data_IF_235495842363
#
_entry.id   IF_235495842363
#
_cell.length_a   1.000
_cell.length_b   1.000
_cell.length_c   1.000
_cell.angle_alpha   90.00
_cell.angle_beta   90.00
_cell.angle_gamma   90.00
#
_symmetry.space_group_name_H-M   'P 1'
#
loop_
_entity.id
_entity.type
_entity.pdbx_description
1 polymer ?
#
# COMPACT_ATOMS: atom_id res chain seq x y z
N UNK A 1 -6.31 -5.56 15.65
CA UNK A 1 -6.06 -4.24 14.69
C UNK A 1 -6.03 -2.98 15.59
N UNK A 2 -4.48 -2.27 15.51
CA UNK A 2 -4.30 -1.00 16.09
C UNK A 2 -3.36 -0.42 15.30
N UNK A 3 -3.89 0.52 15.14
CA UNK A 3 -3.06 1.80 14.54
C UNK A 3 -1.36 2.13 14.75
N UNK A 4 -0.15 1.38 14.79
CA UNK A 4 1.00 2.27 14.71
C UNK A 4 1.36 3.33 14.42
N UNK A 5 1.10 4.08 15.14
CA UNK A 5 1.11 5.87 14.94
C UNK A 5 2.64 6.17 14.14
N UNK A 6 3.29 5.90 15.38
CA UNK A 6 4.83 6.40 15.07
C UNK A 6 5.17 5.58 14.28
N UNK A 7 5.41 4.16 14.14
CA UNK A 7 5.75 3.63 12.49
C UNK A 7 5.24 4.08 12.13
N UNK A 8 4.00 4.08 11.79
CA UNK A 8 3.47 4.75 10.13
C UNK A 8 3.77 6.20 10.10
N UNK A 9 3.62 7.35 11.05
CA UNK A 9 3.69 8.79 10.46
C UNK A 9 5.19 9.34 10.58
N UNK A 10 5.76 8.26 11.40
CA UNK A 10 7.78 9.24 11.31
C UNK A 10 8.02 8.18 10.03
N UNK A 11 7.65 6.97 9.48
CA UNK A 11 8.26 6.23 8.56
C UNK A 11 9.17 6.91 8.04
N UNK A 12 8.62 7.70 6.82
CA UNK A 12 9.70 8.35 5.99
C UNK A 12 10.52 9.14 6.91
N UNK A 13 10.04 9.86 7.48
CA UNK A 13 11.25 10.32 8.36
C UNK A 13 12.59 9.52 8.90
N UNK A 14 11.97 8.25 9.38
CA UNK A 14 13.31 7.14 9.67
C UNK A 14 14.03 7.00 8.51
N UNK A 15 13.51 6.47 7.43
CA UNK A 15 13.92 6.28 6.26
C UNK A 15 15.22 7.26 5.90
N UNK A 16 14.50 8.75 5.71
CA UNK A 16 15.43 9.79 5.39
C UNK A 16 16.72 9.83 6.04
N UNK A 17 16.40 10.13 7.66
CA UNK A 17 17.59 9.69 8.73
C UNK A 17 18.71 8.43 8.67
N UNK A 18 18.02 7.34 7.79
CA UNK A 18 19.20 6.54 7.40
C UNK A 18 19.58 6.69 6.05
N UNK A 19 19.56 7.58 5.21
CA UNK A 19 19.87 8.18 3.71
C UNK A 19 19.32 7.27 2.91
N UNK A 20 18.31 6.80 3.16
CA UNK A 20 17.28 6.01 1.82
C UNK A 20 16.61 7.43 1.42
N UNK A 21 16.58 6.59 -0.40
CA UNK A 21 15.93 7.88 -0.75
C UNK A 21 14.54 7.76 -0.98
N UNK A 22 13.86 8.46 -0.51
CA UNK A 22 12.59 8.65 -0.38
C UNK A 22 11.71 10.12 -1.17
N UNK A 23 12.78 10.68 -1.52
CA UNK A 23 11.99 12.05 -2.58
C UNK A 23 11.15 11.15 -3.94
N UNK A 24 10.16 11.38 -4.19
CA UNK A 24 9.72 10.96 -5.34
C UNK A 24 9.44 9.45 -5.34
N UNK A 25 9.07 8.77 -4.15
CA UNK A 25 8.82 7.80 -3.62
C UNK A 25 7.19 7.66 -3.94
N UNK A 26 6.70 6.76 -4.39
CA UNK A 26 4.89 6.70 -5.04
C UNK A 26 4.42 5.57 -3.65
N UNK A 27 5.03 5.19 -2.95
CA UNK A 27 4.69 4.06 -2.20
C UNK A 27 4.45 4.64 -0.56
N UNK A 28 3.08 4.25 -0.23
CA UNK A 28 2.83 4.67 1.38
C UNK A 28 2.62 3.11 1.90
N UNK A 29 3.16 3.58 3.31
CA UNK A 29 3.21 2.45 4.34
C UNK A 29 2.77 2.78 5.42
N UNK A 30 2.02 1.52 5.90
CA UNK A 30 0.76 1.93 7.22
C UNK A 30 1.36 0.31 8.05
N UNK A 31 0.76 0.87 9.03
CA UNK A 31 1.73 -0.21 10.07
C UNK A 31 0.78 -0.23 11.08
N UNK A 32 0.33 -1.87 11.36
CA UNK A 32 -0.62 -2.17 12.57
C UNK A 32 -0.45 -3.70 13.55
N UNK A 33 -0.77 -3.15 14.71
CA UNK A 33 -0.68 -4.07 15.69
C UNK A 33 -1.67 -5.16 15.10
N UNK A 34 -1.55 -6.90 14.76
CA UNK A 34 -2.53 -7.85 15.00
C UNK A 34 -2.66 -8.57 15.49
N UNK A 35 -2.78 -8.59 17.10
CA UNK A 35 -2.93 -9.88 18.28
C UNK A 35 -3.99 -11.21 17.78
N UNK A 36 -4.90 -10.73 17.17
CA UNK A 36 -6.15 -11.41 17.21
C UNK A 36 -6.36 -12.00 15.47
N UNK A 37 -5.54 -12.48 14.98
CA UNK A 37 -5.21 -12.58 13.10
C UNK A 37 -6.28 -13.79 13.05
N UNK A 38 -6.47 -13.20 11.93
CA UNK A 38 -8.17 -13.95 11.50
C UNK A 38 -7.56 -14.49 9.70
N UNK A 39 -6.81 -14.77 9.12
CA UNK A 39 -6.53 -14.70 7.84
C UNK A 39 -6.78 -13.98 7.12
N UNK A 40 -7.27 -14.57 6.27
CA UNK A 40 -8.29 -13.64 5.05
C UNK A 40 -8.97 -12.17 5.57
N UNK A 41 -9.78 -12.29 6.57
CA UNK A 41 -10.62 -11.22 7.61
C UNK A 41 -10.17 -10.58 8.04
N UNK A 42 -8.67 -10.39 8.68
CA UNK A 42 -7.57 -9.38 8.75
C UNK A 42 -6.94 -8.92 7.91
N UNK A 43 -6.63 -9.61 6.91
CA UNK A 43 -5.76 -8.43 5.88
C UNK A 43 -6.74 -7.64 5.53
N UNK A 44 -8.29 -8.02 4.86
CA UNK A 44 -9.54 -7.13 4.44
C UNK A 44 -9.38 -6.07 4.98
N UNK A 45 -9.31 -6.25 6.45
CA UNK A 45 -9.64 -5.45 7.62
C UNK A 45 -8.54 -4.23 7.36
N UNK A 46 -7.53 -4.90 7.08
CA UNK A 46 -6.14 -3.89 7.10
C UNK A 46 -6.00 -3.15 5.63
N UNK A 47 -6.91 -3.49 4.65
CA UNK A 47 -7.18 -2.67 3.92
C UNK A 47 -7.77 -1.68 3.54
N UNK A 48 -9.06 -1.61 3.96
CA UNK A 48 -10.18 -1.10 4.82
C UNK A 48 -9.27 0.13 5.69
N UNK A 49 -8.64 -0.08 6.69
CA UNK A 49 -8.03 1.15 7.33
C UNK A 49 -6.96 1.85 7.07
N UNK A 50 -6.22 1.00 5.85
CA UNK A 50 -5.11 1.76 5.43
C UNK A 50 -5.94 2.93 4.26
N UNK A 51 -7.13 2.72 4.04
CA UNK A 51 -7.59 4.01 3.26
C UNK A 51 -8.51 4.96 4.53
N UNK A 52 -8.67 4.14 5.60
CA UNK A 52 -9.29 5.32 6.45
C UNK A 52 -7.85 5.99 6.99
N UNK A 53 -6.89 5.85 7.46
CA UNK A 53 -5.39 6.58 7.54
C UNK A 53 -5.37 7.76 6.23
N UNK A 54 -5.29 7.18 4.98
CA UNK A 54 -5.12 8.10 4.01
C UNK A 54 -5.88 9.52 3.77
N UNK A 55 -7.33 9.25 4.21
CA UNK A 55 -8.34 9.86 4.52
C UNK A 55 -7.77 10.69 5.45
N UNK A 56 -7.80 10.26 6.66
CA UNK A 56 -6.87 11.09 8.30
C UNK A 56 -5.57 11.87 7.90
N UNK A 57 -4.99 11.40 6.97
CA UNK A 57 -3.82 12.23 6.05
C UNK A 57 -4.06 13.32 5.34
N UNK A 58 -5.39 13.19 4.71
CA UNK A 58 -6.18 14.71 4.35
C UNK A 58 -7.06 15.40 4.92
N UNK A 59 -7.16 15.08 6.50
CA UNK A 59 -7.48 15.93 7.20
C UNK A 59 -9.23 15.40 7.49
N UNK A 60 -9.72 14.28 6.67
CA UNK A 60 -11.01 13.83 6.77
C UNK A 60 -11.43 12.50 7.41
N UNK A 61 -12.00 12.47 8.31
CA UNK A 61 -12.40 11.58 8.80
C UNK A 61 -12.92 9.96 8.53
N UNK A 62 -12.61 9.10 9.03
CA UNK A 62 -13.33 7.59 8.54
C UNK A 62 -13.46 6.96 6.91
N UNK A 63 -14.53 6.53 6.73
CA UNK A 63 -14.89 5.74 5.49
C UNK A 63 -16.57 6.24 4.98
N UNK A 64 -16.95 6.32 3.61
CA UNK A 64 -17.97 6.21 3.30
C UNK A 64 -18.28 5.09 2.25
N UNK A 65 -19.24 4.31 3.69
CA UNK A 65 -19.72 3.10 2.70
C UNK A 65 -20.54 3.32 1.55
N UNK A 66 -20.33 2.64 0.71
CA UNK A 66 -21.56 2.86 -0.62
C UNK A 66 -21.62 1.24 -1.18
N UNK A 67 -22.86 1.09 -2.08
CA UNK A 67 -22.59 0.14 -2.94
C UNK A 67 -22.54 0.19 -4.43
N UNK A 68 -21.99 1.31 -4.76
CA UNK A 68 -21.02 1.24 -5.88
C UNK A 68 -20.39 0.50 -6.25
N UNK A 69 -20.73 0.02 -7.59
CA UNK A 69 -19.52 -0.82 -8.31
C UNK A 69 -19.05 -0.08 -9.36
N UNK A 70 -18.61 1.17 -9.14
CA UNK A 70 -17.89 2.33 -10.34
C UNK A 70 -17.70 3.76 -9.63
N UNK A 71 -16.28 3.96 -9.51
CA UNK A 71 -15.61 4.67 -8.72
C UNK A 71 -14.91 5.85 -9.16
N UNK A 72 -14.29 5.63 -10.57
CA UNK A 72 -14.03 6.83 -11.27
C UNK A 72 -14.35 8.09 -11.47
N UNK A 73 -15.81 8.03 -11.59
CA UNK A 73 -16.51 9.19 -11.64
C UNK A 73 -16.73 10.19 -10.12
N UNK A 74 -16.61 9.39 -8.89
CA UNK A 74 -16.61 10.30 -7.77
C UNK A 74 -15.41 11.12 -8.06
N UNK A 75 -15.64 12.71 -7.47
CA UNK A 75 -15.10 13.62 -6.87
C UNK A 75 -13.95 12.98 -6.00
N UNK A 76 -12.86 12.99 -6.56
CA UNK A 76 -11.43 12.29 -5.82
C UNK A 76 -11.18 13.54 -4.54
N UNK A 77 -10.82 15.08 -5.31
CA UNK A 77 -11.27 16.20 -4.54
C UNK A 77 -11.16 17.09 -5.77
N UNK A 78 -11.98 17.82 -5.17
CA UNK A 78 -12.58 19.21 -6.08
C UNK A 78 -12.24 20.31 -5.05
N UNK A 79 -11.48 20.90 -5.04
CA UNK A 79 -11.31 22.08 -3.83
C UNK A 79 -12.26 23.09 -4.42
N UNK A 80 -13.05 23.23 -2.93
CA UNK A 80 -13.11 23.11 -1.68
C UNK A 80 -13.91 21.68 -0.82
N UNK A 81 -13.87 20.80 -2.03
CA UNK A 81 -15.04 19.90 -1.16
C UNK A 81 -14.05 18.47 -1.07
N UNK A 82 -13.71 18.49 0.56
CA UNK A 82 -12.90 17.14 1.23
C UNK A 82 -13.90 16.25 1.08
N UNK A 83 -13.89 15.22 0.07
CA UNK A 83 -14.73 14.18 0.55
C UNK A 83 -13.77 12.57 0.97
N UNK A 84 -14.60 12.30 1.94
CA UNK A 84 -14.12 10.87 2.30
C UNK A 84 -14.00 9.97 1.63
N UNK A 85 -13.05 9.16 1.06
CA UNK A 85 -13.08 7.91 0.13
C UNK A 85 -14.31 7.04 0.10
N UNK A 86 -15.41 6.89 -1.00
CA UNK A 86 -15.85 5.72 -0.50
C UNK A 86 -15.02 4.57 -0.70
N UNK A 87 -15.82 3.28 -0.38
CA UNK A 87 -15.33 2.16 -0.13
C UNK A 87 -16.51 1.19 -0.79
N UNK A 88 -16.72 0.38 -1.45
CA UNK A 88 -17.56 -1.02 -1.74
C UNK A 88 -16.64 -2.18 -1.00
N UNK A 89 -16.93 -2.66 0.46
CA UNK A 89 -16.19 -3.95 0.89
C UNK A 89 -16.04 -5.10 -0.20
N UNK A 90 -17.96 -5.20 -0.81
CA UNK A 90 -17.93 -6.34 -1.52
C UNK A 90 -17.16 -6.69 -2.81
N UNK A 91 -16.77 -5.45 -3.44
CA UNK A 91 -15.88 -5.68 -4.41
C UNK A 91 -14.16 -6.12 -4.21
N UNK A 92 -13.99 -6.05 -2.75
CA UNK A 92 -12.18 -6.73 -2.33
C UNK A 92 -12.13 -8.11 -2.54
N UNK A 93 -11.44 -8.54 -3.31
CA UNK A 93 -10.84 -9.73 -3.28
C UNK A 93 -9.62 -9.59 -3.70
N UNK A 94 -8.87 -10.07 -3.09
CA UNK A 94 -7.67 -10.54 -2.41
C UNK A 94 -6.86 -11.35 -2.68
N UNK A 95 -5.90 -11.60 -3.79
CA UNK A 95 -5.09 -13.04 -4.14
C UNK A 95 -3.86 -13.02 -3.47
N UNK A 96 -3.97 -14.45 -2.78
CA UNK A 96 -2.43 -14.52 -2.06
C UNK A 96 -1.21 -14.57 -2.48
N UNK A 97 -0.29 -14.07 -2.32
CA UNK A 97 1.34 -14.35 -3.06
C UNK A 97 2.04 -14.80 -2.00
N UNK A 98 3.26 -15.46 -2.80
CA UNK A 98 4.10 -15.97 -2.32
C UNK A 98 5.81 -15.03 -1.71
N UNK A 99 6.16 -14.95 -0.55
CA UNK A 99 7.18 -13.95 -0.54
C UNK A 99 8.12 -14.23 -1.44
N UNK A 100 8.61 -14.77 -2.29
CA UNK A 100 9.76 -15.00 -2.96
C UNK A 100 9.07 -14.06 -4.08
N UNK A 101 8.39 -14.75 -4.76
CA UNK A 101 7.50 -13.67 -6.04
C UNK A 101 7.33 -12.66 -5.75
N UNK A 102 6.91 -12.39 -4.05
CA UNK A 102 6.64 -10.23 -3.92
C UNK A 102 7.64 -9.63 -3.95
N UNK A 103 9.08 -10.08 -3.46
CA UNK A 103 9.99 -9.26 -3.29
C UNK A 103 11.18 -9.38 -4.33
N UNK A 104 10.69 -10.20 -5.72
CA UNK A 104 11.61 -10.91 -6.68
C UNK A 104 12.21 -9.19 -7.22
N UNK A 105 13.30 -9.51 -7.99
CA UNK A 105 13.47 -8.08 -8.90
C UNK A 105 13.72 -8.63 -10.26
N UNK A 106 13.10 -9.95 -10.78
CA UNK A 106 13.43 -10.50 -11.92
C UNK A 106 12.56 -9.93 -12.93
N UNK A 107 12.74 -9.28 -14.38
CA UNK A 107 12.36 -8.73 -15.33
C UNK A 107 12.00 -9.31 -16.20
N UNK A 108 11.07 -9.53 -17.06
CA UNK A 108 10.70 -9.71 -17.87
C UNK A 108 11.63 -9.54 -19.48
N UNK A 109 11.35 -10.26 -20.10
CA UNK A 109 12.43 -9.67 -21.71
C UNK A 109 12.47 -8.50 -22.08
N UNK A 110 11.65 -7.45 -21.81
CA UNK A 110 11.21 -6.13 -22.06
C UNK A 110 11.90 -5.09 -21.04
N UNK A 111 12.46 -5.67 -19.90
CA UNK A 111 13.36 -5.02 -18.99
C UNK A 111 12.46 -4.97 -17.81
N UNK A 112 11.03 -4.57 -17.62
CA UNK A 112 9.70 -4.59 -16.86
C UNK A 112 10.11 -5.22 -15.72
N UNK A 113 9.57 -5.20 -14.58
CA UNK A 113 9.45 -6.04 -13.64
C UNK A 113 8.40 -6.96 -13.11
N UNK A 114 8.70 -8.25 -12.67
CA UNK A 114 7.69 -9.14 -12.90
C UNK A 114 6.55 -8.79 -12.04
N UNK A 115 6.85 -8.56 -10.63
CA UNK A 115 6.16 -7.63 -9.90
C UNK A 115 5.69 -6.31 -9.90
N UNK A 116 4.59 -5.92 -9.52
CA UNK A 116 4.53 -4.61 -9.67
C UNK A 116 5.03 -4.13 -8.05
N UNK A 117 5.07 -4.60 -7.57
CA UNK A 117 5.99 -3.77 -5.73
C UNK A 117 6.90 -3.03 -6.14
N UNK A 118 8.19 -4.20 -6.96
CA UNK A 118 9.36 -3.88 -7.29
C UNK A 118 9.22 -2.86 -8.25
N UNK A 119 7.98 -2.98 -9.44
CA UNK A 119 7.94 -2.14 -10.74
C UNK A 119 7.49 -0.67 -9.88
N UNK A 120 6.72 -0.25 -8.92
CA UNK A 120 6.47 0.52 -8.97
C UNK A 120 7.29 1.18 -7.69
N UNK A 121 8.23 0.83 -7.28
CA UNK A 121 9.49 1.28 -6.33
C UNK A 121 10.41 1.63 -7.26
N UNK A 122 11.15 0.67 -8.13
CA UNK A 122 12.36 0.65 -9.14
C UNK A 122 12.21 1.78 -10.32
N UNK A 123 10.76 1.79 -10.87
CA UNK A 123 10.68 2.76 -11.67
C UNK A 123 9.74 3.66 -11.50
N UNK A 124 9.70 4.30 -10.55
CA UNK A 124 8.63 5.49 -9.94
C UNK A 124 8.60 7.11 -11.42
N UNK A 125 7.83 7.46 -11.35
CA UNK A 125 7.56 8.81 -12.13
C UNK A 125 8.59 9.53 -11.02
N UNK A 126 9.00 10.75 -11.85
CA UNK A 126 10.14 11.83 -10.82
C UNK A 126 11.53 11.48 -10.55
N UNK A 127 11.51 12.20 -9.48
CA UNK A 127 12.85 12.47 -9.17
C UNK A 127 13.72 11.43 -8.46
N UNK A 128 12.85 10.49 -8.18
CA UNK A 128 13.28 8.72 -7.39
C UNK A 128 13.90 8.52 -7.75
N UNK A 129 15.59 8.28 -6.69
CA UNK A 129 16.92 7.63 -6.90
C UNK A 129 17.18 6.46 -6.48
N UNK A 130 15.98 5.55 -6.14
CA UNK A 130 16.52 4.59 -5.32
C UNK A 130 16.75 3.17 -6.34
N UNK A 131 17.18 2.58 -5.65
CA UNK A 131 17.76 1.30 -6.88
C UNK A 131 17.46 -0.04 -6.20
N UNK A 132 18.66 -1.34 -6.30
CA UNK A 132 17.96 -2.45 -6.78
C UNK A 132 18.53 -2.81 -4.94
N UNK A 133 19.46 -2.14 -4.60
CA UNK A 133 20.01 -2.32 -3.49
C UNK A 133 18.94 -1.75 -2.08
N UNK A 134 18.54 -0.53 -2.23
CA UNK A 134 17.72 -0.21 -1.53
C UNK A 134 16.31 -0.64 -1.93
N UNK A 135 15.71 -1.24 -2.95
CA UNK A 135 14.46 -2.01 -2.36
C UNK A 135 14.86 -3.61 -1.63
N UNK A 136 15.80 -4.24 -1.94
CA UNK A 136 16.71 -5.49 -0.73
C UNK A 136 16.60 -4.60 0.53
N UNK A 137 17.30 -3.46 0.55
CA UNK A 137 17.41 -2.92 1.97
C UNK A 137 16.50 -2.86 3.02
N UNK A 138 15.74 -1.50 2.55
CA UNK A 138 14.11 -1.34 3.10
C UNK A 138 13.12 -3.22 3.22
N UNK A 139 13.44 -3.95 1.91
CA UNK A 139 12.33 -5.37 2.69
C UNK A 139 13.40 -6.31 3.72
N UNK A 140 14.32 -6.13 3.90
CA UNK A 140 15.24 -6.64 4.85
C UNK A 140 15.25 -6.08 5.92
N UNK A 141 15.01 -4.41 6.41
CA UNK A 141 14.18 -3.71 7.21
C UNK A 141 12.76 -4.01 7.87
N UNK A 142 11.88 -4.09 7.02
CA UNK A 142 10.86 -3.99 6.68
C UNK A 142 10.50 -5.91 7.41
N UNK A 143 10.93 -6.25 6.69
CA UNK A 143 10.77 -7.96 7.04
C UNK A 143 11.94 -8.69 7.03
N UNK A 144 12.42 -9.14 8.18
CA UNK A 144 14.21 -9.97 8.40
C UNK A 144 13.59 -11.23 7.80
N UNK A 145 12.27 -11.67 8.39
CA UNK A 145 12.00 -13.48 7.82
C UNK A 145 10.88 -12.91 7.30
N UNK A 146 11.49 -13.59 6.37
CA UNK A 146 10.40 -13.79 4.78
C UNK A 146 9.57 -15.08 4.48
N UNK A 147 10.07 -15.80 5.13
CA UNK A 147 9.43 -17.07 5.06
C UNK A 147 7.62 -17.06 6.65
N UNK A 148 7.93 -16.53 6.74
CA UNK A 148 7.11 -16.13 8.17
C UNK A 148 5.68 -15.29 7.48
N UNK A 149 5.57 -14.77 6.39
CA UNK A 149 4.52 -14.04 6.13
C UNK A 149 3.88 -14.58 5.43
N UNK A 150 1.95 -13.52 5.42
CA UNK A 150 1.29 -13.92 4.80
C UNK A 150 0.95 -12.77 4.19
N UNK A 151 0.95 -12.52 2.96
CA UNK A 151 0.52 -11.78 1.84
C UNK A 151 -0.29 -11.46 1.05
N UNK A 152 -1.26 -10.67 0.81
CA UNK A 152 -1.85 -10.67 -0.01
C UNK A 152 -2.05 -8.97 -0.91
N UNK A 153 -1.97 -9.37 -2.42
CA UNK A 153 -2.29 -8.01 -3.16
C UNK A 153 -4.00 -8.11 -3.51
N UNK A 154 -4.49 -7.02 -3.10
CA UNK A 154 -6.33 -6.38 -3.52
C UNK A 154 -5.94 -6.08 -5.13
N UNK A 155 -7.36 -6.23 -4.94
CA UNK A 155 -7.75 -5.62 -7.00
C UNK A 155 -8.24 -3.90 -5.98
N UNK A 156 -8.04 -3.30 -7.23
CA UNK A 156 -8.55 -1.58 -6.88
C UNK A 156 -9.85 -1.24 -7.63
N UNK A 157 -10.79 -1.87 -7.44
CA UNK A 157 -11.94 -1.48 -8.19
C UNK A 157 -12.63 -0.95 -7.01
N UNK A 158 -12.78 -1.03 -5.85
CA UNK A 158 -13.83 -1.23 -4.33
C UNK A 158 -13.58 0.42 -3.98
N UNK A 159 -12.81 1.18 -4.38
CA UNK A 159 -12.61 2.69 -3.68
C UNK A 159 -11.58 3.86 -4.85
N UNK A 160 -12.31 5.34 -4.89
CA UNK A 160 -11.83 6.06 -5.44
C UNK A 160 -10.68 6.20 -4.62
N UNK A 161 -10.13 5.91 -3.88
CA UNK A 161 -8.61 6.01 -3.25
C UNK A 161 -7.44 5.45 -4.63
N UNK A 162 -8.32 4.71 -5.20
CA UNK A 162 -7.44 4.31 -6.22
C UNK A 162 -7.75 4.81 -7.17
N UNK A 163 -8.47 5.76 -8.03
CA UNK A 163 -8.72 6.31 -9.39
C UNK A 163 -7.67 7.32 -9.45
N UNK A 164 -6.91 7.84 -9.20
CA UNK A 164 -5.74 8.68 -10.07
C UNK A 164 -4.54 7.95 -9.98
N UNK A 165 -4.29 7.07 -9.75
CA UNK A 165 -3.18 5.66 -10.13
C UNK A 165 -3.90 4.92 -11.09
N UNK A 166 -5.34 3.95 -11.16
CA UNK A 166 -5.87 3.88 -12.35
C UNK A 166 -5.64 4.83 -13.59
N UNK A 167 -6.11 6.23 -14.05
CA UNK A 167 -5.67 6.86 -14.30
C UNK A 167 -4.64 6.91 -15.52
N UNK A 168 -3.14 7.22 -14.27
CA UNK A 168 -1.83 7.20 -15.10
C UNK A 168 -0.98 6.13 -15.31
N UNK A 169 -1.01 5.25 -14.19
CA UNK A 169 0.78 4.15 -13.22
C UNK A 169 -0.38 3.17 -12.84
N UNK A 170 -1.45 2.70 -12.99
CA UNK A 170 -2.72 2.01 -12.07
C UNK A 170 -2.16 2.24 -10.74
N UNK A 171 -3.17 1.44 -9.90
CA UNK A 171 -3.26 1.73 -8.74
C UNK A 171 -2.90 0.25 -7.50
N UNK A 172 -2.19 0.09 -6.86
CA UNK A 172 -1.66 -1.10 -6.29
C UNK A 172 -2.22 -0.96 -4.79
N UNK A 173 -2.18 -2.39 -3.89
CA UNK A 173 -2.40 -2.18 -2.20
C UNK A 173 -2.27 -4.15 -1.69
N UNK A 174 -1.14 -3.96 -1.30
CA UNK A 174 -0.91 -5.26 -0.65
C UNK A 174 -0.72 -4.98 1.02
N UNK A 175 -1.21 -6.14 1.31
CA UNK A 175 -1.32 -6.28 3.11
C UNK A 175 -0.54 -7.56 3.30
N UNK A 176 0.52 -7.44 4.19
CA UNK A 176 1.59 -8.29 4.77
C UNK A 176 1.19 -8.45 6.06
N UNK A 177 1.21 -9.67 6.72
CA UNK A 177 0.79 -10.04 7.87
C UNK A 177 2.31 -10.84 8.66
N UNK A 178 3.44 -10.39 9.13
CA UNK A 178 4.43 -10.97 9.85
C UNK A 178 3.87 -11.74 11.25
N UNK A 179 3.73 -13.02 10.93
CA UNK A 179 3.34 -14.01 12.30
C UNK A 179 4.26 -13.87 13.46
N UNK A 180 5.87 -13.45 13.45
CA UNK A 180 6.76 -13.47 14.26
C UNK A 180 6.41 -12.53 14.81
N UNK A 181 6.39 -11.08 14.46
CA UNK A 181 6.23 -9.64 14.89
C UNK A 181 4.86 -9.40 15.78
N UNK A 182 3.40 -10.13 15.14
CA UNK A 182 1.94 -9.93 14.91
C UNK A 182 2.04 -8.91 14.42
N UNK A 183 2.97 -8.16 13.68
CA UNK A 183 2.76 -6.97 12.85
C UNK A 183 2.17 -7.09 11.14
N UNK A 184 0.96 -6.24 10.59
CA UNK A 184 0.24 -6.13 9.47
C UNK A 184 0.98 -4.61 9.01
N UNK A 185 1.67 -4.77 7.93
CA UNK A 185 2.13 -3.93 6.87
C UNK A 185 1.26 -3.73 5.71
N UNK A 186 0.64 -2.52 5.43
CA UNK A 186 -0.28 -2.10 4.73
C UNK A 186 0.90 -1.30 3.56
N UNK A 187 1.06 -1.34 2.05
CA UNK A 187 1.78 -0.86 1.49
C UNK A 187 0.38 -0.40 0.13
N UNK A 188 0.65 0.88 -0.03
CA UNK A 188 -0.40 1.42 -1.06
C UNK A 188 0.37 1.89 -2.36
N UNK A 189 -0.12 1.97 -3.67
CA UNK A 189 0.67 2.73 -4.48
C UNK A 189 -1.00 3.83 -5.10
N UNK A 190 -1.10 4.59 -5.74
CA UNK A 190 -1.99 5.30 -6.11
C UNK A 190 -2.39 7.09 -6.30
N UNK A 191 -1.30 7.75 -5.61
CA UNK A 191 -1.21 8.97 -5.37
C UNK A 191 -0.73 9.43 -7.06
N UNK A 192 -1.35 10.11 -7.73
CA UNK A 192 -0.46 11.31 -8.80
C UNK A 192 -0.55 12.43 -7.72
N UNK A 193 0.97 12.99 -7.79
CA UNK A 193 1.09 14.40 -7.31
C UNK A 193 0.16 15.15 -6.31
#
# INVERSE_FOLDING_TARGET
MKLLKEDTYQFKQKLYLRKFPINGLLLDYVFFEETGYRGYSSHRKAALQFIKVMNEKRNIPGLLYTDLHYFDHLPIVCSPIRLSYAVNPELMYGKRIKADVFFSVEKTASGSYLNWYAQTFLFPPYSYSGDEEDFISLNKLLFPKKSVLIIYAWNNNWSNYFSPGREWMDAFLWTIYDTASNKLTVIGSSMTD
#
